data_IF_092953818707
#
_entry.id   IF_092953818707
#
_cell.length_a   1.000
_cell.length_b   1.000
_cell.length_c   1.000
_cell.angle_alpha   90.00
_cell.angle_beta   90.00
_cell.angle_gamma   90.00
#
_symmetry.space_group_name_H-M   'P 1'
#
loop_
_entity.id
_entity.type
_entity.pdbx_description
1 polymer ?
#
# COMPACT_ATOMS: atom_id res chain seq x y z
N UNK A 1 -15.31 -2.98 -8.52
CA UNK A 1 -14.30 -3.63 -8.63
C UNK A 1 -14.05 -4.03 -7.20
N UNK A 2 -13.82 -5.17 -6.57
CA UNK A 2 -13.75 -6.01 -5.50
C UNK A 2 -12.81 -4.78 -4.37
N UNK A 3 -12.99 -4.69 -3.19
CA UNK A 3 -12.19 -4.16 -2.21
C UNK A 3 -12.11 -4.92 -1.37
N UNK A 4 -11.07 -5.64 -0.61
CA UNK A 4 -10.36 -6.23 0.35
C UNK A 4 -9.75 -6.07 1.05
N UNK A 5 -9.78 -5.83 2.89
CA UNK A 5 -8.88 -5.78 3.74
C UNK A 5 -8.92 -6.38 4.57
N UNK A 6 -8.29 -6.47 5.62
CA UNK A 6 -8.29 -7.24 6.71
C UNK A 6 -9.45 -7.36 7.90
N UNK A 7 -10.18 -6.32 7.58
CA UNK A 7 -11.38 -6.02 8.52
C UNK A 7 -12.90 -6.52 7.64
N UNK A 8 -12.81 -5.89 6.09
CA UNK A 8 -14.05 -6.33 5.35
C UNK A 8 -13.68 -6.92 3.88
N UNK A 9 -14.34 -7.40 3.14
CA UNK A 9 -14.60 -7.70 1.42
C UNK A 9 -15.88 -7.12 1.28
N UNK A 10 -15.62 -6.01 -0.01
CA UNK A 10 -17.02 -5.26 -0.73
C UNK A 10 -16.73 -5.70 -2.17
N UNK A 11 -17.81 -6.66 -3.00
CA UNK A 11 -17.53 -7.13 -3.90
C UNK A 11 -17.52 -5.61 -5.32
N UNK A 12 -18.22 -4.90 -4.89
CA UNK A 12 -18.32 -3.39 -5.69
C UNK A 12 -18.34 -2.12 -5.14
N UNK A 13 -17.30 -2.08 -4.62
CA UNK A 13 -16.81 -0.54 -4.05
C UNK A 13 -17.12 0.55 -4.56
N UNK A 14 -17.87 1.74 -4.01
CA UNK A 14 -17.77 2.86 -4.47
C UNK A 14 -16.75 3.77 -4.06
N UNK A 15 -16.23 4.67 -4.04
CA UNK A 15 -15.46 5.50 -4.20
C UNK A 15 -15.18 6.24 -2.58
N UNK A 16 -16.66 6.51 -2.27
CA UNK A 16 -16.63 6.94 -0.68
C UNK A 16 -16.26 5.82 0.05
N UNK A 17 -16.68 4.36 -0.20
CA UNK A 17 -16.54 3.38 0.76
C UNK A 17 -15.12 3.30 0.77
N UNK A 18 -14.36 3.46 -0.63
CA UNK A 18 -12.91 3.37 -0.53
C UNK A 18 -12.26 4.11 0.19
N UNK A 19 -12.86 5.52 0.45
CA UNK A 19 -12.18 6.53 0.89
C UNK A 19 -12.41 6.02 2.24
N UNK A 20 -13.46 5.57 2.86
CA UNK A 20 -13.85 5.17 4.13
C UNK A 20 -12.86 4.12 4.77
N UNK A 21 -12.96 3.14 3.87
CA UNK A 21 -12.06 2.10 4.21
C UNK A 21 -10.81 2.06 4.27
N UNK A 22 -9.93 2.85 3.59
CA UNK A 22 -8.97 3.22 2.97
C UNK A 22 -8.34 3.95 4.44
N UNK A 23 -9.06 4.76 5.03
CA UNK A 23 -9.22 5.99 6.32
C UNK A 23 -8.68 5.18 7.38
N UNK A 24 -8.98 4.00 7.33
CA UNK A 24 -8.89 3.20 8.72
C UNK A 24 -7.62 1.85 8.64
N UNK A 25 -6.64 2.33 7.55
CA UNK A 25 -5.19 1.28 7.20
C UNK A 25 -4.69 1.99 8.34
N UNK A 26 -3.36 1.15 9.16
CA UNK A 26 -2.48 1.68 9.81
C UNK A 26 -2.89 1.78 11.28
N UNK A 27 -4.04 0.99 11.85
CA UNK A 27 -4.78 0.67 12.96
C UNK A 27 -4.30 -0.57 13.23
N UNK A 28 -4.07 -0.98 14.65
CA UNK A 28 -3.62 -2.32 14.93
C UNK A 28 -4.31 -3.93 14.64
N UNK A 29 -5.17 -3.90 13.61
CA UNK A 29 -6.17 -4.81 12.75
C UNK A 29 -6.16 -4.86 11.41
N UNK A 30 -5.89 -3.90 11.40
CA UNK A 30 -5.87 -3.29 9.64
C UNK A 30 -4.56 -2.72 8.74
N UNK A 31 -3.63 -3.94 8.37
CA UNK A 31 -2.04 -3.74 7.62
C UNK A 31 -2.44 -3.90 6.40
N UNK A 32 -3.52 -4.05 5.15
CA UNK A 32 -3.55 -4.14 3.94
C UNK A 32 -4.64 -3.51 3.73
N UNK A 33 -4.54 -3.55 1.98
CA UNK A 33 -5.82 -3.17 1.41
C UNK A 33 -5.57 -3.93 0.06
N UNK A 34 -6.67 -4.45 -0.70
CA UNK A 34 -6.38 -4.53 -2.02
C UNK A 34 -7.91 -4.68 -3.14
N UNK A 35 -7.05 -3.73 -4.05
CA UNK A 35 -8.24 -3.41 -4.82
C UNK A 35 -8.26 -3.81 -6.59
N UNK A 36 -9.25 -5.10 -6.46
CA UNK A 36 -9.40 -6.06 -7.83
C UNK A 36 -9.90 -5.79 -9.12
N UNK A 37 -9.63 -5.71 -9.92
CA UNK A 37 -10.64 -5.95 -11.22
C UNK A 37 -11.12 -6.95 -11.46
N UNK A 38 -10.19 -8.01 -10.84
CA UNK A 38 -10.47 -9.81 -11.33
C UNK A 38 -9.06 -10.22 -10.39
N UNK A 39 -9.06 -11.40 -11.00
CA UNK A 39 -8.43 -12.24 -9.67
C UNK A 39 -6.88 -12.44 -10.15
N UNK A 40 -6.81 -11.56 -11.13
CA UNK A 40 -4.86 -11.01 -11.29
C UNK A 40 -4.54 -10.48 -11.67
N UNK A 41 -5.70 -9.17 -11.55
CA UNK A 41 -5.75 -7.85 -11.66
C UNK A 41 -5.95 -6.80 -10.86
N UNK A 42 -4.91 -6.28 -9.45
CA UNK A 42 -5.26 -5.56 -8.60
C UNK A 42 -4.04 -4.33 -8.24
N UNK A 43 -4.62 -3.73 -7.53
CA UNK A 43 -3.23 -2.92 -6.74
C UNK A 43 -3.39 -2.91 -5.36
N UNK A 44 -2.25 -3.34 -4.83
CA UNK A 44 -2.38 -3.68 -3.11
C UNK A 44 -1.48 -2.75 -2.60
N UNK A 45 -1.53 -2.60 -1.10
CA UNK A 45 -0.95 -2.28 0.36
C UNK A 45 -0.56 -2.64 1.32
N UNK A 46 0.54 -2.54 1.77
CA UNK A 46 0.45 -3.12 3.34
C UNK A 46 1.45 -2.06 4.08
N UNK A 47 1.31 -2.05 5.07
CA UNK A 47 1.47 -1.14 6.19
C UNK A 47 3.46 -1.73 6.38
N UNK A 48 4.08 -0.39 6.68
CA UNK A 48 5.78 -0.67 6.72
C UNK A 48 5.86 0.60 8.00
N UNK A 49 6.69 0.25 8.46
CA UNK A 49 7.37 1.49 9.70
C UNK A 49 7.13 2.86 9.70
N UNK A 50 7.25 3.33 7.89
CA UNK A 50 8.06 4.58 7.95
C UNK A 50 6.37 5.02 6.48
N UNK A 51 5.74 3.83 6.43
CA UNK A 51 4.32 4.37 5.89
C UNK A 51 3.49 3.36 4.99
N UNK A 52 3.05 3.33 3.70
CA UNK A 52 2.26 1.92 2.92
C UNK A 52 3.40 2.17 1.63
N UNK A 53 3.37 0.58 1.24
CA UNK A 53 4.26 0.44 0.21
C UNK A 53 2.75 -0.20 -0.97
N UNK A 54 3.07 0.33 -1.78
CA UNK A 54 1.69 0.02 -3.27
C UNK A 54 2.02 -0.82 -4.12
N UNK A 55 2.08 -1.19 -4.23
CA UNK A 55 1.88 -2.71 -5.40
C UNK A 55 0.92 -2.99 -6.24
N UNK A 56 1.38 -2.90 -7.61
CA UNK A 56 0.54 -3.78 -8.99
C UNK A 56 0.71 -4.99 -9.38
N UNK A 57 -0.24 -5.55 -9.81
CA UNK A 57 -0.12 -7.10 -10.63
C UNK A 57 -1.53 -6.67 -11.68
N UNK A 58 -0.86 -6.88 -12.70
CA UNK A 58 -1.17 -7.01 -14.13
C UNK A 58 -1.25 -8.35 -14.63
N UNK A 59 -1.89 -9.32 -14.08
CA UNK A 59 -1.48 -10.54 -14.47
C UNK A 59 -1.04 -11.80 -13.27
N UNK A 60 -1.24 -13.55 -13.78
CA UNK A 60 -0.97 -14.35 -12.83
C UNK A 60 0.47 -14.30 -12.30
N UNK A 61 1.06 -14.11 -13.30
CA UNK A 61 2.57 -14.31 -12.82
C UNK A 61 3.60 -12.88 -12.41
N UNK A 62 4.53 -13.71 -11.75
CA UNK A 62 6.01 -12.49 -10.73
C UNK A 62 6.35 -11.25 -12.11
N UNK A 63 6.42 -12.26 -12.78
CA UNK A 63 6.63 -10.94 -14.24
C UNK A 63 5.40 -10.04 -14.03
N UNK A 64 4.76 -9.65 -13.68
CA UNK A 64 3.69 -9.19 -13.85
C UNK A 64 3.58 -8.26 -12.92
N UNK A 65 4.12 -8.11 -11.61
CA UNK A 65 4.65 -7.86 -10.42
C UNK A 65 5.64 -6.07 -10.02
N UNK A 66 4.57 -4.95 -10.25
CA UNK A 66 5.32 -3.74 -9.92
C UNK A 66 5.50 -2.95 -8.63
N UNK A 67 6.09 -2.30 -7.99
CA UNK A 67 6.23 -1.68 -6.91
C UNK A 67 6.16 -0.40 -7.35
N UNK A 68 5.17 0.93 -6.85
CA UNK A 68 4.68 2.13 -7.02
C UNK A 68 6.12 2.82 -6.33
N UNK A 69 6.71 3.72 -7.29
CA UNK A 69 7.90 4.42 -6.59
C UNK A 69 7.83 5.61 -6.33
N UNK A 70 7.83 5.99 -5.36
CA UNK A 70 7.73 7.97 -5.50
C UNK A 70 8.74 8.46 -6.36
N UNK A 71 8.20 9.59 -6.84
CA UNK A 71 9.00 10.16 -8.04
C UNK A 71 9.77 11.43 -7.18
N UNK A 72 10.73 11.18 -6.73
CA UNK A 72 11.58 12.37 -5.74
C UNK A 72 10.77 12.92 -4.09
N UNK A 73 10.24 11.87 -3.58
CA UNK A 73 10.06 11.94 -2.46
C UNK A 73 10.57 11.90 -1.04
N UNK A 74 11.25 13.15 -0.87
CA UNK A 74 12.17 12.78 0.86
C UNK A 74 11.15 12.10 1.49
N UNK A 75 11.75 10.58 1.81
CA UNK A 75 11.07 9.53 2.33
C UNK A 75 10.88 10.30 3.88
N UNK A 76 9.59 9.87 4.27
CA UNK A 76 9.17 10.26 5.26
C UNK A 76 10.00 10.06 6.52
N UNK A 77 10.43 10.84 7.32
CA UNK A 77 11.22 10.82 9.08
C UNK A 77 11.01 9.89 9.74
N UNK A 78 12.12 8.87 9.43
CA UNK A 78 11.83 7.49 10.59
C UNK A 78 11.47 7.76 11.75
N UNK A 79 10.08 7.25 12.56
CA UNK A 79 9.75 7.81 13.89
C UNK A 79 11.08 7.23 14.92
N UNK A 80 11.38 8.10 15.64
CA UNK A 80 12.37 8.10 16.81
C UNK A 80 12.49 6.72 17.48
N UNK A 81 13.25 5.92 17.04
CA UNK A 81 13.66 4.43 17.96
C UNK A 81 12.79 4.02 19.36
N UNK A 82 12.18 3.79 19.74
CA UNK A 82 11.86 2.89 21.08
C UNK A 82 13.06 2.45 21.90
N UNK A 83 13.43 2.82 22.94
CA UNK A 83 14.58 2.17 23.75
C UNK A 83 14.90 0.89 23.92
N UNK A 84 16.37 0.49 23.82
CA UNK A 84 16.87 -0.71 23.44
C UNK A 84 15.90 -1.74 24.46
N UNK A 85 15.32 -1.39 25.53
CA UNK A 85 14.87 -2.08 26.10
C UNK A 85 13.74 -2.77 25.60
N UNK A 86 12.79 -2.22 24.45
CA UNK A 86 11.80 -2.89 24.13
C UNK A 86 12.32 -3.92 22.69
N UNK A 87 13.57 -3.48 22.83
CA UNK A 87 13.69 -4.68 21.11
C UNK A 87 13.62 -6.24 21.61
N UNK A 88 13.78 -6.77 23.25
CA UNK A 88 13.53 -8.38 22.65
C UNK A 88 12.61 -8.63 22.77
N UNK A 89 11.28 -8.01 22.97
CA UNK A 89 9.94 -8.25 22.79
C UNK A 89 9.18 -8.46 21.50
N UNK A 90 10.03 -7.44 20.54
CA UNK A 90 9.64 -7.27 18.86
C UNK A 90 10.37 -7.11 17.96
N UNK A 91 11.15 -8.50 17.72
CA UNK A 91 12.61 -8.65 17.00
C UNK A 91 12.22 -9.01 15.71
N UNK A 92 10.88 -8.95 15.21
CA UNK A 92 10.45 -9.01 13.82
C UNK A 92 9.31 -7.96 12.81
N UNK A 93 9.41 -7.21 13.08
CA UNK A 93 8.38 -5.93 13.17
C UNK A 93 8.86 -4.97 12.47
N UNK A 94 10.26 -4.33 11.71
CA UNK A 94 10.44 -2.85 11.44
C UNK A 94 11.41 -2.77 10.11
N UNK A 95 9.83 -2.88 9.03
CA UNK A 95 10.70 -2.94 7.36
C UNK A 95 10.56 -1.73 7.30
N UNK A 96 11.39 -0.90 6.50
CA UNK A 96 10.78 0.42 6.27
C UNK A 96 11.15 0.85 5.62
N UNK A 97 10.51 0.71 4.01
CA UNK A 97 10.38 0.73 2.98
C UNK A 97 11.41 2.16 1.90
N UNK A 98 12.01 1.96 0.73
CA UNK A 98 12.16 3.67 -0.03
C UNK A 98 10.98 3.98 -1.10
N UNK A 99 9.91 2.96 -1.27
CA UNK A 99 8.55 3.11 -1.60
C UNK A 99 7.68 3.55 -0.91
N UNK A 100 7.93 3.95 0.66
CA UNK A 100 6.42 4.11 1.12
C UNK A 100 5.69 5.44 0.91
N UNK A 101 4.45 5.32 1.07
CA UNK A 101 4.03 6.13 0.61
C UNK A 101 3.08 6.91 2.10
N UNK A 102 2.73 7.69 2.36
CA UNK A 102 1.18 8.50 2.86
C UNK A 102 -0.01 7.91 2.94
N UNK A 103 -0.42 7.70 3.78
CA UNK A 103 -1.97 7.52 3.44
C UNK A 103 -2.77 7.99 2.58
N UNK A 104 -2.98 9.88 2.68
CA UNK A 104 -3.37 10.18 1.63
C UNK A 104 -2.78 9.91 0.29
N UNK A 105 -1.39 10.29 0.16
CA UNK A 105 -1.15 9.27 -1.41
C UNK A 105 -1.51 7.72 -1.52
N UNK A 106 -1.71 7.09 -0.76
CA UNK A 106 -2.34 5.72 -0.64
C UNK A 106 -4.02 5.53 -1.49
N UNK A 107 -4.51 6.71 -0.98
CA UNK A 107 -5.85 6.70 -1.23
C UNK A 107 -6.16 7.21 -2.31
N UNK A 108 -5.33 8.53 -2.97
CA UNK A 108 -5.67 9.37 -4.16
C UNK A 108 -4.96 8.01 -5.32
N UNK A 109 -3.67 7.01 -5.06
CA UNK A 109 -3.64 6.27 -6.31
C UNK A 109 -4.94 5.03 -6.02
N UNK A 110 -5.03 4.79 -5.32
CA UNK A 110 -6.48 3.76 -4.79
C UNK A 110 -7.83 4.14 -5.32
N UNK A 111 -7.86 5.64 -5.75
CA UNK A 111 -9.21 6.44 -5.71
C UNK A 111 -8.89 6.40 -7.71
N UNK A 112 -7.58 7.01 -8.24
CA UNK A 112 -7.37 7.00 -9.70
C UNK A 112 -7.56 5.47 -10.34
N UNK A 113 -7.38 4.63 -9.82
CA UNK A 113 -7.51 3.23 -9.96
C UNK A 113 -8.35 2.30 -10.51
N UNK A 114 -9.42 2.91 -9.18
CA UNK A 114 -10.85 2.89 -9.42
C UNK A 114 -11.72 3.60 -10.30
N UNK A 115 -11.55 4.70 -10.82
CA UNK A 115 -12.02 5.34 -11.92
C UNK A 115 -11.21 5.46 -13.04
N UNK A 116 -10.44 4.44 -13.00
CA UNK A 116 -9.16 3.73 -14.84
C UNK A 116 -8.55 5.42 -15.49
N UNK A 117 -7.74 5.66 -13.73
CA UNK A 117 -7.23 6.46 -14.54
C UNK A 117 -5.69 6.43 -14.29
N UNK A 118 -5.36 5.03 -13.84
CA UNK A 118 -3.96 4.78 -13.77
C UNK A 118 -2.49 5.49 -14.11
N UNK A 119 -2.75 6.17 -15.69
CA UNK A 119 -1.95 7.23 -16.68
C UNK A 119 -1.64 8.28 -15.71
N UNK A 120 -2.68 8.94 -14.45
CA UNK A 120 -2.53 9.64 -13.56
C UNK A 120 -1.57 9.53 -12.19
N UNK A 121 -1.11 8.55 -12.29
CA UNK A 121 -0.75 7.99 -10.81
C UNK A 121 0.68 8.73 -11.19
N UNK A 122 1.04 9.68 -10.64
CA UNK A 122 2.78 10.04 -11.13
C UNK A 122 3.49 9.90 -10.05
N UNK A 123 3.99 8.02 -10.85
CA UNK A 123 5.07 7.46 -9.96
C UNK A 123 5.63 6.06 -11.09
N UNK A 124 6.52 5.91 -10.72
CA UNK A 124 7.68 4.79 -11.72
C UNK A 124 7.24 3.66 -11.01
N UNK A 125 6.58 2.89 -11.87
CA UNK A 125 6.55 1.37 -12.18
C UNK A 125 7.54 0.57 -11.95
N UNK A 126 8.56 -0.09 -11.18
CA UNK A 126 9.63 -0.62 -10.95
C UNK A 126 9.35 -1.95 -10.63
N UNK A 127 9.96 -2.82 -11.73
CA UNK A 127 10.12 -4.70 -10.98
C UNK A 127 10.82 -5.16 -10.23
N UNK A 128 10.58 -6.09 -9.19
CA UNK A 128 11.16 -6.22 -8.07
C UNK A 128 11.29 -5.79 -6.95
N UNK A 129 11.63 -5.58 -5.76
CA UNK A 129 11.86 -5.34 -4.46
C UNK A 129 12.00 -4.22 -4.18
N UNK A 130 11.41 -3.43 -3.16
CA UNK A 130 11.71 -2.08 -2.85
C UNK A 130 12.31 -2.15 -1.31
N UNK A 131 12.41 -3.39 -0.86
CA UNK A 131 13.14 -3.42 0.71
C UNK A 131 14.58 -3.19 0.48
N UNK A 132 15.21 -2.45 1.82
CA UNK A 132 16.33 -1.95 2.14
C UNK A 132 16.80 -2.77 3.64
#
# INVERSE_FOLDING_TARGET
MRLETDLTEIADVTAEELHRELARLGSDDNARAILSRDAHTYLQTAIFDNGFVVERRDGGGEETHFHAVPRHAKLPGVKPKPAWWKRVWFSGLYITSECAFTLDEVQTIFGDYLAGRESYIPRKWDQGFCDR
#
